data_IF_805843173508
#
_entry.id   IF_805843173508
#
_cell.length_a   1.000
_cell.length_b   1.000
_cell.length_c   1.000
_cell.angle_alpha   90.00
_cell.angle_beta   90.00
_cell.angle_gamma   90.00
#
_symmetry.space_group_name_H-M   'P 1'
#
loop_
_entity.id
_entity.type
_entity.pdbx_description
1 polymer ?
#
# COMPACT_ATOMS: atom_id res chain seq x y z
N UNK A 1 -6.11 25.55 -3.11
CA UNK A 1 -5.23 25.13 -1.61
C UNK A 1 -4.24 23.76 -2.28
N UNK A 2 -3.41 23.44 -2.74
CA UNK A 2 -2.59 22.10 -2.67
C UNK A 2 -2.23 21.97 -1.17
N UNK A 3 -2.65 20.87 -0.64
CA UNK A 3 -2.37 20.29 0.62
C UNK A 3 -1.08 19.73 0.06
N UNK A 4 0.20 20.18 0.50
CA UNK A 4 1.62 19.48 0.83
C UNK A 4 1.65 18.61 1.43
N UNK A 5 0.75 17.07 1.13
CA UNK A 5 1.01 15.80 1.86
C UNK A 5 2.14 15.62 2.09
N UNK A 6 2.92 15.48 3.54
CA UNK A 6 3.97 15.10 3.32
C UNK A 6 4.54 13.42 2.65
N UNK A 7 6.02 13.20 2.77
CA UNK A 7 6.63 11.93 1.92
C UNK A 7 5.88 11.09 2.32
N UNK A 8 5.10 10.70 3.37
CA UNK A 8 4.58 9.49 3.59
C UNK A 8 3.53 8.95 3.52
N UNK A 9 2.78 10.32 2.92
CA UNK A 9 1.41 9.89 1.97
C UNK A 9 1.87 9.75 -0.09
N UNK A 10 3.07 10.13 0.07
CA UNK A 10 3.45 10.02 -1.35
C UNK A 10 3.74 8.27 -1.40
N UNK A 11 4.25 7.64 -0.29
CA UNK A 11 4.86 5.94 0.33
C UNK A 11 3.15 5.29 0.02
N UNK A 12 2.23 6.10 0.93
CA UNK A 12 0.79 4.97 0.94
C UNK A 12 0.19 5.23 -0.55
N UNK A 13 0.55 6.11 -1.35
CA UNK A 13 0.01 5.92 -2.98
C UNK A 13 0.70 4.98 -3.66
N UNK A 14 2.52 5.14 -3.69
CA UNK A 14 3.22 4.23 -4.32
C UNK A 14 2.45 3.00 -3.79
N UNK A 15 2.24 2.70 -2.36
CA UNK A 15 2.04 1.08 -2.07
C UNK A 15 0.88 0.91 -2.83
N UNK A 16 -0.26 1.48 -2.75
CA UNK A 16 -1.57 1.09 -3.54
C UNK A 16 -1.25 1.12 -5.01
N UNK A 17 -0.17 1.54 -5.75
CA UNK A 17 0.10 1.58 -6.96
C UNK A 17 0.53 -0.11 -7.28
N UNK A 18 1.56 -0.26 -6.04
CA UNK A 18 2.30 -1.21 -6.24
C UNK A 18 1.46 -2.43 -6.03
N UNK A 19 0.51 -2.80 -4.81
CA UNK A 19 -0.64 -3.61 -4.82
C UNK A 19 -1.07 -3.85 -6.15
N UNK A 20 -1.88 -2.88 -6.68
CA UNK A 20 -2.49 -2.95 -7.97
C UNK A 20 -1.73 -3.91 -8.78
N UNK A 21 -0.19 -3.36 -9.39
CA UNK A 21 1.03 -3.81 -10.33
C UNK A 21 0.83 -5.35 -9.79
N UNK A 22 1.00 -5.74 -8.46
CA UNK A 22 1.51 -7.19 -7.91
C UNK A 22 0.26 -8.08 -8.04
N UNK A 23 -1.02 -7.36 -7.55
CA UNK A 23 -2.63 -8.41 -7.27
C UNK A 23 -3.41 -8.27 -8.59
N UNK A 24 -3.32 -7.04 -9.58
CA UNK A 24 -4.51 -7.09 -10.36
C UNK A 24 -5.63 -6.21 -9.65
N UNK A 25 -5.73 -5.66 -8.33
CA UNK A 25 -7.22 -5.17 -8.08
C UNK A 25 -6.61 -4.09 -6.83
N UNK A 26 -7.39 -3.37 -6.25
CA UNK A 26 -7.50 -2.25 -5.66
C UNK A 26 -7.22 -2.83 -4.43
N UNK A 27 -6.58 -2.57 -3.67
CA UNK A 27 -6.15 -2.97 -2.09
C UNK A 27 -7.57 -2.90 -1.29
N UNK A 28 -8.08 -1.43 -0.95
CA UNK A 28 -9.43 -0.88 -0.71
C UNK A 28 -10.26 -1.01 -1.97
N UNK A 29 -11.45 -1.68 -1.73
CA UNK A 29 -12.84 -1.39 -2.37
C UNK A 29 -13.96 -1.10 -1.59
N UNK A 30 -15.06 -0.37 -1.99
CA UNK A 30 -16.17 -0.21 -1.55
C UNK A 30 -17.01 0.61 -3.19
N UNK A 31 -18.48 0.69 -2.65
CA UNK A 31 -18.99 1.48 -3.98
C UNK A 31 -19.51 2.47 -3.35
N UNK A 32 -19.17 3.21 -2.57
CA UNK A 32 -18.78 4.62 -2.67
C UNK A 32 -17.61 5.70 -2.23
N UNK A 33 -17.25 6.39 -2.20
CA UNK A 33 -16.47 7.09 -2.14
C UNK A 33 -15.81 6.70 -0.05
N UNK A 34 -17.02 6.90 0.76
CA UNK A 34 -16.90 6.44 2.22
C UNK A 34 -16.28 5.36 2.45
N UNK A 35 -16.75 4.06 1.96
CA UNK A 35 -16.62 2.90 2.06
C UNK A 35 -15.15 2.64 1.72
N UNK A 36 -14.76 3.24 0.14
CA UNK A 36 -13.18 3.28 0.05
C UNK A 36 -12.26 4.15 1.07
N UNK A 37 -12.77 5.11 1.58
CA UNK A 37 -11.93 5.76 2.23
C UNK A 37 -11.71 5.09 3.75
N UNK A 38 -13.14 4.38 4.33
CA UNK A 38 -13.53 3.52 5.71
C UNK A 38 -12.47 2.00 5.47
N UNK A 39 -12.25 1.56 4.15
CA UNK A 39 -11.50 0.23 3.81
C UNK A 39 -10.67 0.91 4.11
N UNK A 40 -9.49 1.94 3.40
CA UNK A 40 -8.63 2.77 3.40
C UNK A 40 -8.29 2.33 4.97
N UNK A 41 -8.93 3.36 6.10
CA UNK A 41 -8.73 3.54 7.49
C UNK A 41 -8.63 1.99 8.32
N UNK A 42 -9.29 1.34 7.89
CA UNK A 42 -9.63 -0.05 8.82
C UNK A 42 -9.62 -1.68 8.27
N UNK A 43 -10.01 -1.37 7.06
CA UNK A 43 -9.59 -2.37 6.43
C UNK A 43 -8.03 -3.08 6.42
N UNK A 44 -7.68 -4.47 6.69
CA UNK A 44 -6.70 -5.29 6.13
C UNK A 44 -6.89 -5.69 4.48
N UNK A 45 -5.20 -5.49 4.25
CA UNK A 45 -4.70 -5.83 3.20
C UNK A 45 -4.85 -7.46 2.94
N UNK A 46 -5.58 -7.97 2.07
CA UNK A 46 -5.70 -9.32 1.59
C UNK A 46 -4.24 -9.88 0.82
N UNK A 47 -3.56 -10.39 0.67
CA UNK A 47 -2.78 -11.32 -0.33
C UNK A 47 -2.76 -12.71 0.09
N UNK A 48 -4.33 -13.30 -0.13
CA UNK A 48 -5.14 -14.45 -0.06
C UNK A 48 -5.86 -14.83 -1.26
N UNK A 49 -6.82 -13.86 -1.29
CA UNK A 49 -7.89 -14.07 -2.05
C UNK A 49 -7.40 -14.42 -3.46
N UNK A 50 -8.43 -15.56 -4.22
CA UNK A 50 -7.80 -16.10 -5.51
C UNK A 50 -8.39 -14.78 -7.13
N UNK A 51 -7.72 -14.97 -7.73
CA UNK A 51 -6.16 -15.56 -7.68
C UNK A 51 -5.31 -14.84 -7.19
N UNK A 52 -4.75 -15.95 -6.10
CA UNK A 52 -3.43 -15.81 -5.55
C UNK A 52 -2.31 -15.18 -5.79
N UNK A 53 -1.83 -13.80 -5.64
CA UNK A 53 -0.83 -13.53 -6.62
C UNK A 53 0.28 -14.04 -6.37
N UNK A 54 1.31 -14.39 -8.01
CA UNK A 54 2.69 -14.91 -7.60
C UNK A 54 3.59 -14.30 -6.90
N UNK A 55 3.60 -14.11 -5.24
CA UNK A 55 4.42 -12.76 -5.22
C UNK A 55 5.09 -13.01 -3.92
N UNK A 56 6.61 -13.14 -3.86
CA UNK A 56 7.50 -12.91 -2.93
C UNK A 56 6.85 -12.29 -1.10
N UNK A 57 7.18 -13.25 -0.52
CA UNK A 57 6.97 -12.41 1.25
C UNK A 57 7.51 -11.22 1.74
N UNK A 58 9.00 -11.16 0.50
CA UNK A 58 9.74 -9.80 0.78
C UNK A 58 8.67 -8.68 0.12
N UNK A 59 8.02 -9.10 -0.98
CA UNK A 59 7.25 -8.03 -1.61
C UNK A 59 6.09 -7.88 -0.94
N UNK A 60 5.22 -8.74 -0.51
CA UNK A 60 3.89 -8.03 0.73
C UNK A 60 4.32 -7.69 1.93
N UNK A 61 5.20 -7.94 2.68
CA UNK A 61 6.12 -7.68 3.90
C UNK A 61 6.36 -5.49 3.38
N UNK A 62 6.87 -5.39 1.93
CA UNK A 62 7.19 -4.21 1.62
C UNK A 62 6.10 -3.67 1.56
N UNK A 63 4.66 -3.93 0.98
CA UNK A 63 3.44 -3.32 0.57
C UNK A 63 3.01 -3.05 2.04
N UNK A 64 2.73 -4.39 2.92
CA UNK A 64 2.20 -4.21 4.19
C UNK A 64 2.85 -2.18 5.17
N UNK A 65 4.42 -2.46 4.58
CA UNK A 65 5.51 -1.05 5.53
C UNK A 65 4.67 -0.16 4.66
N UNK A 66 4.17 0.03 3.27
CA UNK A 66 4.27 1.42 3.05
C UNK A 66 2.78 1.41 3.34
N UNK A 67 1.67 0.53 3.84
CA UNK A 67 0.50 0.64 3.43
C UNK A 67 0.39 0.88 5.16
N UNK A 68 0.95 1.11 6.11
CA UNK A 68 0.65 1.56 7.12
C UNK A 68 0.03 2.58 7.75
N UNK A 69 -1.41 2.43 7.97
CA UNK A 69 -2.28 3.74 8.45
C UNK A 69 -1.30 4.77 9.41
N UNK A 70 -0.90 4.49 10.20
CA UNK A 70 -0.08 5.06 11.35
C UNK A 70 1.57 6.20 10.47
N UNK A 71 1.02 7.09 9.75
CA UNK A 71 2.38 7.39 9.02
C UNK A 71 3.20 7.48 9.54
N UNK A 72 3.67 7.97 11.23
CA UNK A 72 5.27 7.76 11.74
C UNK A 72 5.75 6.28 11.31
N UNK A 73 4.94 5.61 11.38
CA UNK A 73 5.62 4.35 11.62
C UNK A 73 5.44 3.69 10.32
N UNK A 74 5.54 4.72 9.11
CA UNK A 74 5.45 4.32 7.81
C UNK A 74 6.55 4.28 7.08
N UNK A 75 7.13 3.17 6.36
CA UNK A 75 8.33 3.40 5.71
C UNK A 75 8.88 4.85 5.13
N UNK A 76 10.36 4.82 4.93
CA UNK A 76 10.44 5.87 3.73
C UNK A 76 10.71 5.70 2.88
N UNK A 77 10.85 6.67 2.10
CA UNK A 77 11.43 6.73 0.70
C UNK A 77 12.56 6.09 0.41
N UNK A 78 13.66 6.08 1.31
CA UNK A 78 14.86 5.70 1.61
C UNK A 78 14.95 3.92 1.82
N UNK A 79 13.94 3.53 2.68
CA UNK A 79 13.79 2.12 3.45
C UNK A 79 13.10 1.31 2.27
N UNK A 80 12.33 2.15 1.22
CA UNK A 80 11.87 1.44 0.27
C UNK A 80 12.68 0.92 -0.68
N UNK A 81 13.61 1.88 -0.76
CA UNK A 81 14.73 1.78 -2.18
C UNK A 81 16.24 0.66 -1.65
N UNK A 82 15.86 0.73 -0.39
CA UNK A 82 17.26 -0.14 0.43
C UNK A 82 16.40 -1.63 0.54
N UNK A 83 15.09 -1.92 -0.09
CA UNK A 83 14.52 -3.15 0.20
C UNK A 83 15.01 -3.64 -1.32
N UNK A 84 15.59 -5.25 -0.85
CA UNK A 84 16.65 -6.20 -2.31
C UNK A 84 15.87 -6.22 -3.42
N UNK A 85 14.51 -5.60 -3.82
CA UNK A 85 13.87 -5.70 -4.97
C UNK A 85 13.89 -4.60 -5.97
N UNK A 86 14.52 -3.80 -5.43
CA UNK A 86 14.78 -2.52 -6.95
C UNK A 86 16.04 -2.49 -6.72
N UNK A 87 17.11 -3.58 -6.74
CA UNK A 87 18.04 -3.25 -7.28
C UNK A 87 18.76 -4.83 -7.49
#
# INVERSE_FOLDING_TARGET
>A
MFQVYGPEAAIWSAGVILYILLCGVPPFWGESENEIFEEALRGKLDFSSDPRPSISESEKDLVRKMLIKDPKRRITAHGVLCKSWLL
#
